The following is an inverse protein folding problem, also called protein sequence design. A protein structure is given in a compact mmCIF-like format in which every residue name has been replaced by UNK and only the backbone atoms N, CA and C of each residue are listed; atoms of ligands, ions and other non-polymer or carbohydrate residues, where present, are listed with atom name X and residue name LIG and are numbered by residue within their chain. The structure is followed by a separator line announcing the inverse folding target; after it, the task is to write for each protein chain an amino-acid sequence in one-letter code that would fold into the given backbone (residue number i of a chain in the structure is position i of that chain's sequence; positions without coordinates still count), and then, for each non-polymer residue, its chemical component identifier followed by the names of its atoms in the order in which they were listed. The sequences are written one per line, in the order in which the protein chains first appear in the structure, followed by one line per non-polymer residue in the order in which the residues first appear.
data_IF_061253911136
#
_entry.id   IF_061253911136
#
_cell.length_a   1.000
_cell.length_b   1.000
_cell.length_c   1.000
_cell.angle_alpha   90.00
_cell.angle_beta   90.00
_cell.angle_gamma   90.00
#
_symmetry.space_group_name_H-M   'P 1'
#
loop_
_entity.id
_entity.type
_entity.pdbx_description
1 polymer ?
#
# COMPACT_ATOMS: atom_id res chain seq x y z
N UNK A 1 -4.33 14.67 -2.51
CA UNK A 1 -3.49 14.75 -4.23
C UNK A 1 -2.56 15.78 -4.21
N UNK A 2 -2.96 17.34 -4.36
CA UNK A 2 -1.87 18.53 -4.62
C UNK A 2 -0.85 18.35 -3.73
N UNK A 3 -1.26 18.45 -2.31
CA UNK A 3 -0.13 18.47 -1.45
C UNK A 3 0.96 17.72 -1.95
N UNK A 4 0.62 16.24 -1.57
CA UNK A 4 1.20 14.63 -2.46
C UNK A 4 2.05 15.62 -3.47
N UNK A 5 1.32 15.63 -4.49
CA UNK A 5 2.42 16.13 -5.87
C UNK A 5 3.23 17.15 -5.68
N UNK A 6 3.06 17.96 -4.54
CA UNK A 6 4.34 19.46 -4.27
C UNK A 6 4.97 19.20 -3.26
N UNK A 7 4.90 17.91 -2.75
CA UNK A 7 6.06 17.23 -1.98
C UNK A 7 7.31 16.02 -2.58
N UNK A 8 6.74 15.87 -3.55
CA UNK A 8 7.06 14.54 -4.49
C UNK A 8 8.74 14.84 -4.88
N UNK A 9 8.88 16.43 -5.36
CA UNK A 9 10.51 16.09 -4.99
C UNK A 9 11.36 15.82 -4.43
N UNK A 10 11.11 15.82 -2.77
CA UNK A 10 11.26 14.98 -1.96
C UNK A 10 11.26 13.73 -1.47
N UNK A 11 10.21 12.82 -2.62
CA UNK A 11 10.53 11.29 -2.23
C UNK A 11 11.87 10.83 -2.07
N UNK A 12 12.06 9.58 -0.99
CA UNK A 12 13.27 9.26 -1.03
C UNK A 12 14.73 9.75 -0.60
N UNK A 13 14.36 11.35 -0.54
CA UNK A 13 15.38 12.38 0.47
C UNK A 13 15.73 12.55 1.89
N UNK A 14 16.84 12.31 2.82
CA UNK A 14 16.99 12.05 3.74
C UNK A 14 17.68 13.03 4.18
N UNK A 15 16.91 14.03 5.07
CA UNK A 15 17.92 14.91 5.98
C UNK A 15 18.20 15.04 7.30
N UNK A 16 19.25 15.48 8.16
CA UNK A 16 19.91 15.60 9.05
C UNK A 16 18.97 17.40 9.83
N UNK A 17 18.54 16.36 11.22
CA UNK A 17 18.30 18.00 11.13
C UNK A 17 18.14 17.39 13.32
N UNK A 18 19.10 18.91 13.53
CA UNK A 18 19.76 18.38 15.05
C UNK A 18 19.99 16.66 15.78
N UNK A 19 21.08 16.30 14.71
CA UNK A 19 21.08 15.08 15.03
C UNK A 19 20.30 13.93 14.82
N UNK A 20 19.52 14.08 14.00
CA UNK A 20 18.00 13.29 13.59
C UNK A 20 18.15 13.04 12.51
N UNK A 21 18.20 11.55 11.91
CA UNK A 21 17.67 11.78 10.17
C UNK A 21 16.16 11.42 10.24
N UNK A 22 15.52 12.45 9.12
CA UNK A 22 14.58 12.05 8.89
C UNK A 22 14.06 11.94 7.41
N UNK A 23 12.36 11.79 6.97
CA UNK A 23 12.46 12.50 5.43
C UNK A 23 12.58 14.01 5.41
N UNK A 24 12.91 13.96 4.05
CA UNK A 24 12.74 15.67 3.81
C UNK A 24 11.38 16.32 3.70
N UNK A 25 10.27 15.53 3.18
CA UNK A 25 9.38 15.45 2.92
C UNK A 25 8.36 15.78 4.65
N UNK A 26 8.76 15.48 5.54
CA UNK A 26 8.34 15.51 6.48
C UNK A 26 8.58 17.16 7.21
N UNK A 27 9.78 17.48 6.80
CA UNK A 27 10.37 18.68 6.84
C UNK A 27 10.09 19.97 6.36
N UNK A 28 9.51 19.68 5.26
CA UNK A 28 8.73 20.33 3.94
C UNK A 28 7.64 20.54 4.81
N UNK A 29 6.98 19.56 5.00
CA UNK A 29 5.37 19.26 5.24
C UNK A 29 5.36 20.23 6.28
N UNK A 30 6.55 20.17 7.59
CA UNK A 30 6.18 21.02 8.68
C UNK A 30 6.64 22.59 8.83
N UNK A 31 7.62 22.57 8.11
CA UNK A 31 8.50 23.96 8.44
C UNK A 31 8.57 24.81 7.31
N UNK A 32 8.29 23.91 6.12
CA UNK A 32 8.09 25.10 4.78
C UNK A 32 6.67 25.35 4.75
N UNK A 33 5.53 24.41 4.34
CA UNK A 33 4.17 24.46 4.23
C UNK A 33 3.54 24.73 5.19
N UNK A 34 3.65 24.16 6.59
CA UNK A 34 3.04 24.37 7.84
C UNK A 34 1.94 23.59 8.01
N UNK A 35 1.62 22.30 7.50
CA UNK A 35 0.59 21.90 7.15
C UNK A 35 0.44 20.66 8.60
N UNK A 36 -1.07 20.35 9.19
CA UNK A 36 -0.96 19.60 10.36
C UNK A 36 -0.88 18.54 10.28
N UNK A 37 -0.73 16.94 11.58
CA UNK A 37 -0.32 16.15 11.04
C UNK A 37 -1.12 15.36 10.79
N UNK A 38 -2.44 15.31 10.50
CA UNK A 38 -3.44 14.46 9.61
C UNK A 38 -2.83 14.48 8.45
N UNK A 39 -2.61 15.75 7.48
CA UNK A 39 -1.99 15.80 6.17
C UNK A 39 -0.28 15.06 6.16
N UNK A 40 0.68 15.71 7.19
CA UNK A 40 1.35 14.80 7.38
C UNK A 40 1.51 13.07 7.22
N UNK A 41 0.77 12.40 7.99
CA UNK A 41 0.35 11.14 8.10
C UNK A 41 -0.28 10.69 7.16
N UNK A 42 -0.77 11.45 6.38
CA UNK A 42 -1.58 10.84 4.52
C UNK A 42 -0.21 10.96 3.74
N UNK A 43 0.57 11.79 3.56
CA UNK A 43 1.41 11.51 2.85
C UNK A 43 2.22 10.45 3.10
N UNK A 44 2.51 10.53 4.33
CA UNK A 44 3.62 9.37 4.39
C UNK A 44 2.82 8.25 3.79
N UNK A 45 1.58 7.88 4.48
CA UNK A 45 1.21 7.03 4.03
C UNK A 45 1.01 6.40 2.20
N UNK A 46 1.03 7.13 1.96
CA UNK A 46 0.98 7.53 0.44
C UNK A 46 2.42 7.14 -0.45
N UNK A 47 3.41 7.91 0.06
CA UNK A 47 4.87 7.54 -0.12
C UNK A 47 5.08 6.23 0.28
N UNK A 48 4.79 6.03 1.42
CA UNK A 48 4.88 4.18 1.47
C UNK A 48 4.82 3.35 0.64
N UNK A 49 3.64 4.01 -0.09
CA UNK A 49 3.19 3.07 -1.12
C UNK A 49 3.81 3.39 -2.58
N UNK A 50 4.32 3.93 -3.16
CA UNK A 50 5.03 4.42 -4.36
C UNK A 50 5.83 3.22 -4.74
N UNK A 51 6.48 2.77 -4.32
CA UNK A 51 7.39 1.82 -5.04
C UNK A 51 6.92 0.59 -5.29
N UNK A 52 5.88 0.40 -4.24
CA UNK A 52 5.53 -0.85 -4.07
C UNK A 52 4.85 -0.77 -4.95
N UNK A 53 3.54 0.13 -5.29
CA UNK A 53 2.58 -0.14 -6.43
C UNK A 53 3.20 0.23 -7.56
N UNK A 54 4.58 1.01 -7.93
CA UNK A 54 4.97 1.16 -9.62
C UNK A 54 5.86 -0.63 -9.63
N UNK A 55 6.33 -1.49 -8.72
CA UNK A 55 6.51 -2.38 -8.84
C UNK A 55 5.35 -3.35 -9.21
N UNK A 56 4.48 -3.62 -8.32
CA UNK A 56 2.77 -4.08 -8.69
C UNK A 56 2.00 -3.52 -10.21
N UNK A 57 2.45 -2.29 -10.97
CA UNK A 57 1.97 -2.03 -12.07
C UNK A 57 2.75 -2.43 -13.03
N UNK A 58 3.75 -2.57 -12.80
CA UNK A 58 4.96 -3.61 -13.94
C UNK A 58 4.70 -4.55 -14.01
N UNK A 59 3.64 -5.79 -13.12
CA UNK A 59 3.73 -6.90 -13.04
C UNK A 59 2.48 -6.84 -13.88
N UNK A 60 2.27 -7.65 -15.00
CA UNK A 60 1.23 -8.26 -15.74
C UNK A 60 -0.03 -8.23 -15.31
N UNK A 61 -1.08 -7.69 -15.63
CA UNK A 61 -2.38 -7.59 -14.46
C UNK A 61 -2.51 -9.12 -14.29
N UNK A 62 -2.64 -10.36 -14.54
CA UNK A 62 -3.16 -11.56 -14.68
C UNK A 62 -2.09 -12.16 -13.25
N UNK A 63 -1.17 -11.90 -13.17
CA UNK A 63 0.42 -12.02 -12.69
C UNK A 63 0.45 -11.84 -10.92
N UNK A 64 -0.96 -10.66 -10.60
CA UNK A 64 -1.59 -9.85 -9.26
C UNK A 64 -2.17 -10.80 -8.95
N UNK A 65 -1.30 -11.26 -7.33
CA UNK A 65 -1.94 -11.89 -6.21
C UNK A 65 -3.11 -11.20 -5.87
N UNK A 66 -4.43 -11.90 -5.37
CA UNK A 66 -5.63 -10.84 -4.78
C UNK A 66 -5.24 -10.74 -3.42
N UNK A 67 -4.43 -11.28 -2.61
CA UNK A 67 -3.86 -11.47 -1.26
C UNK A 67 -2.99 -10.56 -0.78
N UNK A 68 -1.44 -10.56 -2.22
CA UNK A 68 -0.69 -9.17 -2.33
C UNK A 68 -1.35 -7.95 -2.60
N UNK A 69 -2.20 -7.64 -3.74
CA UNK A 69 -3.15 -6.47 -3.25
C UNK A 69 -4.00 -5.99 -2.83
N UNK A 70 -4.37 -7.00 -2.01
CA UNK A 70 -5.38 -6.90 -1.09
C UNK A 70 -4.72 -6.42 0.70
N UNK A 71 -3.34 -6.82 0.42
CA UNK A 71 -2.42 -6.39 1.73
C UNK A 71 -1.87 -5.12 1.38
N UNK A 72 -1.48 -4.78 0.23
CA UNK A 72 -1.21 -3.54 -0.05
C UNK A 72 -2.27 -2.33 0.06
N UNK A 73 -3.82 -2.76 -0.02
CA UNK A 73 -4.39 -1.70 -0.09
C UNK A 73 -5.09 -1.60 1.19
N UNK A 74 -4.72 -2.77 2.40
CA UNK A 74 -5.17 -2.65 3.60
C UNK A 74 -4.01 -1.43 4.44
N UNK A 75 -2.57 -2.10 4.01
CA UNK A 75 -1.61 -0.79 4.87
C UNK A 75 -1.55 0.35 4.56
N UNK A 76 -2.47 1.03 3.05
CA UNK A 76 -2.61 2.24 2.60
C UNK A 76 -3.95 2.66 3.36
N UNK A 77 -5.11 2.10 3.62
CA UNK A 77 -6.11 2.52 4.29
C UNK A 77 -6.90 2.77 3.25
N UNK A 78 -7.60 3.91 3.63
CA UNK A 78 -8.36 4.58 2.71
C UNK A 78 -7.88 5.90 1.47
N UNK A 79 -6.82 5.58 2.09
CA UNK A 79 -5.50 6.31 0.83
C UNK A 79 -5.24 5.66 -0.73
N UNK A 80 -5.63 4.07 -0.53
CA UNK A 80 -5.21 3.45 -1.20
C UNK A 80 -4.90 3.80 -3.10
N UNK A 81 -6.58 4.61 -3.38
CA UNK A 81 -6.58 5.23 -4.74
C UNK A 81 -6.05 6.00 -4.60
N UNK A 82 -5.52 6.87 -4.00
CA UNK A 82 -4.98 8.35 -4.36
C UNK A 82 -3.14 7.98 -4.37
N UNK A 83 -3.24 6.77 -3.60
CA UNK A 83 -1.69 6.29 -3.45
C UNK A 83 -1.45 5.85 -4.70
N UNK A 84 -2.66 4.96 -5.61
CA UNK A 84 -1.88 5.23 -6.78
C UNK A 84 -2.14 5.76 -7.84
N UNK A 85 -3.00 6.91 -7.94
CA UNK A 85 -2.92 7.82 -8.56
C UNK A 85 -1.40 8.95 -8.59
N UNK A 86 -1.27 9.68 -7.31
CA UNK A 86 0.19 9.71 -7.26
C UNK A 86 1.69 9.07 -7.69
N UNK A 87 1.33 7.86 -7.91
CA UNK A 87 2.05 6.84 -8.40
C UNK A 87 2.55 6.77 -9.84
N UNK A 88 1.51 7.03 -10.25
CA UNK A 88 1.17 7.58 -11.82
C UNK A 88 1.61 8.76 -11.73
N UNK A 89 1.69 9.61 -11.11
CA UNK A 89 2.05 11.00 -11.28
C UNK A 89 3.76 11.25 -11.54
N UNK A 90 3.72 10.15 -10.09
CA UNK A 90 5.40 10.16 -9.64
C UNK A 90 6.51 9.10 -11.25
N UNK A 91 5.76 8.84 -12.04
CA UNK A 91 5.95 7.80 -13.18
C UNK A 91 6.12 8.58 -14.01
N UNK A 92 4.97 9.86 -14.42
CA UNK A 92 4.94 10.28 -15.67
C UNK A 92 6.38 11.92 -15.46
N UNK A 93 6.18 12.18 -13.93
CA UNK A 93 7.39 12.75 -13.90
C UNK A 93 8.82 12.13 -14.12
N UNK A 94 8.81 11.20 -14.02
CA UNK A 94 10.53 10.75 -14.37
C UNK A 94 10.46 10.06 -15.67
N UNK A 95 9.66 9.68 -16.51
CA UNK A 95 9.55 9.96 -17.79
C UNK A 95 9.54 11.35 -18.99
N UNK A 96 9.20 12.52 -18.10
CA UNK A 96 9.24 13.44 -18.69
C UNK A 96 9.42 14.44 -17.81
N UNK A 97 11.16 14.51 -17.83
CA UNK A 97 11.66 15.59 -16.75
C UNK A 97 11.75 16.96 -16.99
N UNK A 98 12.04 17.02 -18.36
CA UNK A 98 12.13 18.58 -19.04
C UNK A 98 10.78 18.98 -19.54
N UNK A 99 9.86 18.32 -19.29
CA UNK A 99 9.01 19.40 -19.95
C UNK A 99 8.45 20.20 -18.99
N UNK A 100 8.22 21.39 -19.49
CA UNK A 100 7.93 23.17 -19.41
C UNK A 100 6.73 23.04 -18.55
N UNK A 101 6.30 23.72 -17.56
CA UNK A 101 4.71 23.99 -17.38
C UNK A 101 3.98 24.48 -18.63
N UNK A 102 4.65 25.53 -19.36
CA UNK A 102 4.39 26.53 -20.09
C UNK A 102 3.77 25.81 -21.45
N UNK A 103 4.06 24.32 -21.44
CA UNK A 103 3.88 23.37 -23.22
C UNK A 103 2.48 23.15 -22.76
N UNK A 104 1.43 23.28 -21.58
CA UNK A 104 0.21 22.75 -21.54
C UNK A 104 -0.82 22.84 -22.78
N UNK A 105 -0.18 23.90 -23.81
CA UNK A 105 -1.00 24.22 -24.96
C UNK A 105 -0.62 23.08 -26.23
N UNK A 106 -0.47 21.82 -26.43
CA UNK A 106 -0.44 21.04 -26.87
C UNK A 106 0.41 19.75 -27.62
N UNK A 107 1.87 19.84 -27.13
CA UNK A 107 3.09 19.13 -27.85
C UNK A 107 3.53 17.63 -26.66
N UNK A 108 2.70 17.87 -25.20
CA UNK A 108 2.78 16.44 -24.43
C UNK A 108 2.36 15.55 -25.14
N UNK A 109 2.55 14.66 -25.70
CA UNK A 109 2.16 13.28 -26.16
C UNK A 109 2.14 12.59 -24.74
N UNK A 110 1.71 12.57 -24.01
CA UNK A 110 1.13 11.58 -22.52
C UNK A 110 1.03 10.07 -23.30
N UNK A 111 1.86 9.37 -23.01
CA UNK A 111 1.37 8.33 -23.43
C UNK A 111 0.36 7.26 -23.34
N UNK A 112 -0.43 7.52 -23.15
CA UNK A 112 -1.88 7.06 -22.56
C UNK A 112 -1.49 5.60 -21.54
N UNK A 113 -0.51 4.73 -22.23
CA UNK A 113 0.00 3.81 -21.52
C UNK A 113 0.25 3.57 -19.96
N UNK A 114 0.53 5.01 -19.56
CA UNK A 114 1.46 5.18 -18.26
C UNK A 114 0.24 4.91 -17.09
N UNK A 115 -0.85 5.70 -17.75
CA UNK A 115 -2.10 6.28 -17.21
C UNK A 115 -2.82 4.92 -17.15
N UNK A 116 -3.35 4.04 -18.14
CA UNK A 116 -4.07 3.07 -18.20
C UNK A 116 -3.57 2.14 -17.49
N UNK A 117 -2.00 1.84 -17.16
CA UNK A 117 -1.41 1.06 -16.14
C UNK A 117 -2.13 1.10 -14.75
N UNK A 118 -1.93 1.98 -14.48
CA UNK A 118 -2.69 2.38 -13.19
C UNK A 118 -3.63 2.49 -12.68
N UNK A 119 -5.02 2.57 -13.94
CA UNK A 119 -6.05 2.57 -14.23
C UNK A 119 -6.49 1.28 -14.23
N UNK A 120 -5.70 0.43 -14.69
CA UNK A 120 -5.87 -1.20 -14.86
C UNK A 120 -6.04 -1.68 -13.55
N UNK A 121 -4.55 -0.93 -12.38
CA UNK A 121 -4.48 -1.30 -11.29
C UNK A 121 -6.06 -1.09 -10.28
N UNK A 122 -6.22 0.29 -10.45
CA UNK A 122 -7.39 0.31 -9.65
C UNK A 122 -8.62 -0.51 -10.10
N UNK A 123 -8.99 -1.11 -11.45
CA UNK A 123 -9.87 -1.66 -12.30
C UNK A 123 -9.34 -2.81 -11.25
N UNK A 124 -8.63 -3.71 -11.26
CA UNK A 124 -8.12 -4.98 -10.79
C UNK A 124 -8.95 -5.25 -9.51
N UNK A 125 -8.57 -3.93 -8.43
CA UNK A 125 -8.78 -4.21 -7.36
C UNK A 125 -10.52 -4.12 -7.03
N UNK A 126 -11.24 -3.42 -7.87
CA UNK A 126 -12.62 -3.66 -7.64
C UNK A 126 -13.16 -5.12 -8.49
N UNK A 127 -12.73 -5.53 -9.70
CA UNK A 127 -12.51 -7.00 -10.28
C UNK A 127 -12.80 -8.18 -8.79
N UNK A 128 -11.84 -8.27 -8.20
CA UNK A 128 -11.01 -8.54 -7.02
C UNK A 128 -11.86 -8.61 -5.65
N UNK A 129 -13.03 -7.61 -6.03
CA UNK A 129 -13.95 -7.09 -4.67
C UNK A 129 -13.20 -6.91 -3.13
N UNK A 130 -11.97 -6.22 -3.57
CA UNK A 130 -10.70 -6.01 -2.19
C UNK A 130 -10.87 -4.55 -2.45
N UNK A 131 -11.75 -3.79 -3.01
CA UNK A 131 -11.48 -2.19 -3.11
C UNK A 131 -11.51 -1.37 -1.29
N UNK A 132 -12.52 -2.63 -0.57
CA UNK A 132 -12.72 -2.49 0.51
C UNK A 132 -12.58 -2.69 1.78
N UNK A 133 -11.41 -3.45 1.43
CA UNK A 133 -10.33 -4.82 2.33
C UNK A 133 -10.19 -3.93 3.60
N UNK A 134 -9.40 -3.26 3.35
CA UNK A 134 -8.96 -2.10 4.53
C UNK A 134 -9.84 -1.83 5.33
N UNK A 135 -11.30 -2.00 5.25
CA UNK A 135 -12.24 -2.01 6.32
C UNK A 135 -12.60 -3.43 7.10
N UNK A 136 -11.76 -4.49 6.54
CA UNK A 136 -12.26 -6.12 6.61
C UNK A 136 -11.55 -6.19 7.83
N UNK A 137 -12.00 -6.73 9.48
CA UNK A 137 -11.58 -7.32 10.67
C UNK A 137 -11.54 -8.62 10.13
N UNK A 138 -10.54 -9.41 10.84
CA UNK A 138 -10.20 -10.20 11.05
C UNK A 138 -11.01 -11.51 11.44
N UNK A 139 -11.16 -12.43 10.57
CA UNK A 139 -12.59 -13.43 10.93
C UNK A 139 -12.71 -14.40 12.28
N UNK A 140 -11.49 -14.53 12.51
CA UNK A 140 -10.44 -14.49 14.05
C UNK A 140 -10.40 -13.44 14.76
N UNK A 141 -10.13 -13.55 16.14
CA UNK A 141 -9.15 -12.70 17.01
C UNK A 141 -7.90 -13.18 17.17
N UNK A 142 -6.91 -12.06 18.30
CA UNK A 142 -5.68 -12.34 18.46
C UNK A 142 -5.53 -13.79 19.35
N UNK A 143 -6.85 -13.73 20.45
CA UNK A 143 -6.62 -14.84 21.60
C UNK A 143 -7.15 -15.86 20.81
N UNK A 144 -7.81 -16.30 19.68
CA UNK A 144 -8.16 -17.52 19.32
C UNK A 144 -7.37 -17.62 18.66
N UNK A 145 -6.75 -16.95 17.67
CA UNK A 145 -5.53 -17.31 16.98
C UNK A 145 -4.28 -17.86 17.64
N UNK A 146 -4.16 -17.60 18.83
CA UNK A 146 -3.06 -17.74 19.60
C UNK A 146 -3.45 -19.48 20.49
N UNK A 147 -4.38 -19.36 20.50
CA UNK A 147 -4.93 -20.62 21.27
C UNK A 147 -5.13 -21.53 20.42
N UNK A 148 -5.61 -21.63 19.03
CA UNK A 148 -5.25 -22.70 17.80
C UNK A 148 -4.12 -23.33 17.95
N UNK A 149 -2.71 -22.74 17.90
CA UNK A 149 -1.39 -22.72 18.11
C UNK A 149 -0.91 -23.16 19.53
N UNK A 150 -1.16 -23.12 20.51
CA UNK A 150 -0.77 -23.22 21.40
C UNK A 150 -0.42 -22.42 22.22
N UNK A 151 -0.05 -21.07 22.02
CA UNK A 151 1.00 -19.90 22.28
C UNK A 151 0.24 -18.84 23.43
N UNK A 152 1.11 -18.09 23.93
CA UNK A 152 0.59 -17.22 24.73
C UNK A 152 0.52 -15.93 23.83
N UNK A 153 -0.43 -15.16 24.43
CA UNK A 153 -0.38 -13.60 23.17
C UNK A 153 0.67 -12.86 23.62
N UNK A 154 1.72 -12.67 22.66
CA UNK A 154 2.99 -12.09 22.13
C UNK A 154 2.78 -11.97 21.11
N UNK A 155 4.44 -12.24 20.51
CA UNK A 155 5.02 -11.23 19.33
C UNK A 155 4.57 -11.81 17.88
N UNK A 156 3.77 -13.15 18.49
CA UNK A 156 3.26 -14.20 17.34
C UNK A 156 2.04 -13.86 16.68
N UNK A 157 0.98 -13.02 17.67
CA UNK A 157 -0.20 -12.69 17.44
C UNK A 157 -0.18 -11.70 16.06
N UNK A 158 0.68 -10.88 15.83
CA UNK A 158 0.64 -10.29 14.59
C UNK A 158 0.80 -10.73 13.42
N UNK A 159 2.02 -11.79 13.59
CA UNK A 159 2.23 -12.56 12.50
C UNK A 159 0.57 -13.51 12.06
N UNK A 160 0.05 -14.49 13.07
CA UNK A 160 -1.17 -14.54 12.90
C UNK A 160 -2.04 -14.17 12.23
N UNK A 161 -2.09 -13.04 12.56
CA UNK A 161 -3.16 -11.94 12.11
C UNK A 161 -2.72 -11.81 10.28
N UNK A 162 -1.58 -11.59 10.17
CA UNK A 162 -1.08 -11.60 8.76
C UNK A 162 -1.20 -12.68 7.77
N UNK A 163 -1.28 -13.87 8.40
CA UNK A 163 -1.87 -15.14 7.52
C UNK A 163 -2.75 -15.13 8.01
N UNK A 164 -3.55 -14.94 8.62
CA UNK A 164 -5.16 -14.91 8.60
C UNK A 164 -5.92 -13.95 7.64
N UNK A 165 -5.62 -13.03 7.25
CA UNK A 165 -5.50 -12.02 6.80
C UNK A 165 -5.22 -11.92 5.05
N UNK A 166 -4.52 -12.77 4.86
CA UNK A 166 -3.76 -13.27 3.35
C UNK A 166 -4.84 -14.68 3.32
N UNK A 167 -4.91 -15.05 3.84
CA UNK A 167 -6.04 -16.67 3.33
C UNK A 167 -7.45 -16.00 3.39
N UNK A 168 -7.86 -14.99 4.20
CA UNK A 168 -9.02 -14.38 4.15
C UNK A 168 -9.05 -13.50 2.54
N UNK A 169 -7.73 -12.93 2.66
CA UNK A 169 -8.17 -12.19 0.80
C UNK A 169 -8.47 -12.95 -0.35
N UNK A 170 -7.59 -14.20 0.10
CA UNK A 170 -8.00 -15.57 -1.08
C UNK A 170 -9.15 -16.36 -1.42
N UNK A 171 -9.81 -16.59 0.28
CA UNK A 171 -10.99 -17.22 0.76
C UNK A 171 -12.10 -16.11 0.80
N UNK A 172 -12.69 -15.28 -0.12
CA UNK A 172 -13.44 -14.46 0.63
C UNK A 172 -15.02 -14.77 0.99
N UNK A 173 -15.09 -16.23 0.76
CA UNK A 173 -16.42 -16.76 1.60
C UNK A 173 -15.93 -17.76 2.45
N UNK A 174 -15.09 -17.44 2.36
CA UNK A 174 -14.54 -18.68 3.57
C UNK A 174 -14.55 -19.17 5.01
N UNK A 175 -15.05 -20.00 5.59
CA UNK A 175 -16.06 -19.90 7.03
C UNK A 175 -14.62 -19.73 7.76
N UNK A 176 -15.23 -19.69 9.21
CA UNK A 176 -14.39 -19.57 10.60
C UNK A 176 -13.60 -20.60 10.33
N UNK A 177 -14.15 -21.95 10.30
CA UNK A 177 -13.34 -23.29 11.08
C UNK A 177 -12.47 -23.42 9.47
N UNK A 178 -12.40 -23.22 8.41
CA UNK A 178 -11.49 -23.33 7.47
C UNK A 178 -10.32 -22.28 7.81
N UNK A 179 -10.63 -21.24 7.93
CA UNK A 179 -9.88 -19.70 8.47
C UNK A 179 -9.03 -20.42 9.94
N UNK A 180 -9.32 -21.16 10.74
CA UNK A 180 -8.90 -21.65 11.74
C UNK A 180 -7.86 -22.74 11.55
N UNK A 181 -8.30 -23.66 11.10
CA UNK A 181 -7.62 -24.66 9.75
C UNK A 181 -6.79 -24.19 9.11
N UNK A 182 -6.55 -22.91 8.38
CA UNK A 182 -4.95 -22.47 7.65
C UNK A 182 -4.35 -21.89 8.72
N UNK A 183 -4.83 -21.25 9.99
CA UNK A 183 -4.03 -21.00 10.84
C UNK A 183 -2.81 -22.30 11.61
N UNK A 184 -3.40 -23.47 11.97
CA UNK A 184 -3.18 -24.40 12.13
C UNK A 184 -1.91 -25.23 11.36
N UNK A 185 -2.67 -25.19 9.95
CA UNK A 185 -1.55 -26.10 9.17
C UNK A 185 -0.07 -24.90 8.55
N UNK A 186 -0.79 -23.40 8.79
CA UNK A 186 0.88 -22.78 8.42
C UNK A 186 1.79 -22.50 9.86
N UNK A 187 1.24 -22.55 10.83
CA UNK A 187 1.96 -22.97 12.28
C UNK A 187 2.92 -24.18 12.16
N UNK A 188 2.07 -24.82 12.12
CA UNK A 188 2.45 -26.56 11.72
C UNK A 188 3.69 -26.68 10.67
N UNK A 189 3.43 -26.25 9.99
CA UNK A 189 4.73 -26.04 8.79
C UNK A 189 5.63 -25.04 9.02
N UNK A 190 5.36 -24.60 9.73
CA UNK A 190 6.14 -23.32 10.03
C UNK A 190 7.58 -24.42 11.24
N UNK A 191 6.82 -24.91 12.17
CA UNK A 191 7.94 -26.24 13.12
C UNK A 191 8.54 -27.04 12.88
N UNK A 192 8.56 -27.36 11.49
CA UNK A 192 8.85 -28.09 11.10
C UNK A 192 9.75 -27.95 9.68
N UNK A 193 10.41 -26.83 9.69
CA UNK A 193 11.63 -26.05 9.32
C UNK A 193 12.70 -25.58 10.68
#
# INVERSE_FOLDING_TARGET
MILCASVLPFLGVIVEQKKKTMPAVQLVLRDAIKTNNADMNNVSTIFRGVAILQTLAEKNTEDIKRSEFGMIIRDLGSLWETAIKVTAIKELLDCFPDEPWSAINGKVQVTPEICEKYDKLIQKAYSFGIKDCYQWKHIVDGKRATQLVGLKPGPHVSELLKVQMTWQLENPEGTKEECEKAIEEYWSNKNLL
#
